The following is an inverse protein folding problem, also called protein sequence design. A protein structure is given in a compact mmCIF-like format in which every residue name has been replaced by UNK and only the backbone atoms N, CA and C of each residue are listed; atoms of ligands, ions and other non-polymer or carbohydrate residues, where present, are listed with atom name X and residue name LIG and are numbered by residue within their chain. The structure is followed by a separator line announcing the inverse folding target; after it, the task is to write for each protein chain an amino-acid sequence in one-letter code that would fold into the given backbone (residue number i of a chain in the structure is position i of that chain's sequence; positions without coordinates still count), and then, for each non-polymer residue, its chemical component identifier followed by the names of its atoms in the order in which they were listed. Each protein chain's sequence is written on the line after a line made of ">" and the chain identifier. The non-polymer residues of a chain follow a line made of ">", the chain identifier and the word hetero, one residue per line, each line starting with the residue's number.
data_IF_059114886336
#
_entry.id   IF_059114886336
#
_cell.length_a   1.000
_cell.length_b   1.000
_cell.length_c   1.000
_cell.angle_alpha   90.00
_cell.angle_beta   90.00
_cell.angle_gamma   90.00
#
_symmetry.space_group_name_H-M   'P 1'
#
loop_
_entity.id
_entity.type
_entity.pdbx_description
1 polymer ?
#
# COMPACT_ATOMS: atom_id res chain seq x y z
N UNK A 1 -6.39 -5.20 -44.21
CA UNK A 1 -6.91 -4.66 -43.52
C UNK A 1 -7.47 -5.59 -42.08
N UNK A 2 -7.11 -5.75 -41.15
CA UNK A 2 -7.48 -7.34 -40.78
C UNK A 2 -8.56 -6.85 -39.51
N UNK A 3 -9.74 -6.77 -39.55
CA UNK A 3 -10.90 -5.99 -38.45
C UNK A 3 -10.40 -7.07 -37.34
N UNK A 4 -9.98 -6.11 -36.41
CA UNK A 4 -9.91 -7.11 -34.93
C UNK A 4 -11.41 -7.83 -34.66
N UNK A 5 -11.77 -8.58 -34.51
CA UNK A 5 -12.66 -9.69 -34.27
C UNK A 5 -13.09 -8.84 -32.45
N UNK A 6 -13.91 -8.29 -32.41
CA UNK A 6 -14.33 -8.10 -31.02
C UNK A 6 -15.04 -9.23 -30.32
N UNK A 7 -14.14 -9.16 -29.63
CA UNK A 7 -14.61 -10.61 -28.77
C UNK A 7 -15.92 -10.33 -27.73
N UNK A 8 -16.77 -11.05 -28.19
CA UNK A 8 -18.18 -11.21 -27.98
C UNK A 8 -18.36 -11.50 -26.35
N UNK A 9 -18.29 -10.56 -25.49
CA UNK A 9 -18.48 -11.11 -24.17
C UNK A 9 -19.99 -11.42 -23.83
N UNK A 10 -20.21 -12.52 -23.49
CA UNK A 10 -21.31 -12.71 -22.89
C UNK A 10 -21.13 -14.32 -21.70
N UNK A 11 -22.22 -14.33 -20.61
CA UNK A 11 -22.24 -15.08 -20.01
C UNK A 11 -22.47 -16.33 -19.99
N UNK A 12 -22.66 -16.87 -21.26
CA UNK A 12 -22.61 -18.26 -22.18
C UNK A 12 -21.31 -18.52 -22.85
N UNK A 13 -20.80 -17.64 -23.20
CA UNK A 13 -19.23 -17.91 -24.08
C UNK A 13 -18.23 -18.25 -22.16
N UNK A 14 -18.77 -17.18 -21.50
CA UNK A 14 -17.38 -17.82 -20.14
C UNK A 14 -18.09 -19.14 -19.53
N UNK A 15 -19.38 -19.12 -19.45
CA UNK A 15 -19.85 -20.51 -19.10
C UNK A 15 -18.91 -22.00 -19.52
N UNK A 16 -19.39 -21.71 -21.47
CA UNK A 16 -18.60 -22.93 -21.98
C UNK A 16 -17.39 -23.01 -21.98
N UNK A 17 -16.58 -21.73 -21.96
CA UNK A 17 -14.96 -21.74 -21.69
C UNK A 17 -14.62 -22.14 -20.30
N UNK A 18 -15.62 -21.94 -19.31
CA UNK A 18 -15.01 -22.45 -17.84
C UNK A 18 -15.35 -24.14 -17.80
N UNK A 19 -16.56 -24.67 -18.32
CA UNK A 19 -16.50 -25.89 -18.59
C UNK A 19 -15.57 -26.98 -19.00
N UNK A 20 -15.44 -25.88 -20.37
CA UNK A 20 -13.96 -26.74 -21.05
C UNK A 20 -12.85 -26.91 -20.26
N UNK A 21 -12.37 -25.65 -19.60
CA UNK A 21 -11.32 -25.95 -19.03
C UNK A 21 -11.53 -26.65 -17.33
N UNK A 22 -12.31 -27.24 -17.03
CA UNK A 22 -12.87 -28.29 -16.14
C UNK A 22 -12.68 -28.85 -16.17
N UNK A 23 -13.49 -29.58 -17.63
CA UNK A 23 -12.98 -31.00 -18.14
C UNK A 23 -11.84 -31.37 -18.56
N UNK A 24 -10.65 -30.32 -19.08
CA UNK A 24 -9.40 -30.69 -19.29
C UNK A 24 -8.76 -31.08 -17.61
N UNK A 25 -9.10 -29.64 -16.72
CA UNK A 25 -8.47 -30.07 -15.51
C UNK A 25 -8.62 -31.74 -14.71
N UNK A 26 -9.99 -32.00 -15.00
CA UNK A 26 -10.15 -33.58 -14.81
C UNK A 26 -9.35 -34.82 -15.47
N UNK A 27 -8.94 -34.34 -16.66
CA UNK A 27 -8.18 -35.18 -17.26
C UNK A 27 -6.48 -35.28 -16.94
N UNK A 28 -6.25 -34.60 -15.92
CA UNK A 28 -5.22 -34.28 -15.69
C UNK A 28 -4.56 -33.15 -16.19
N UNK A 29 -4.84 -32.38 -16.61
CA UNK A 29 -3.88 -31.23 -17.49
C UNK A 29 -3.99 -29.79 -16.56
N UNK A 30 -2.73 -29.56 -16.30
CA UNK A 30 -2.46 -27.92 -15.69
C UNK A 30 -3.28 -26.81 -16.40
N UNK A 31 -4.52 -26.92 -16.67
CA UNK A 31 -5.17 -25.82 -17.07
C UNK A 31 -5.42 -24.08 -16.78
N UNK A 32 -5.50 -24.50 -15.47
CA UNK A 32 -5.51 -23.11 -13.92
C UNK A 32 -4.59 -23.48 -12.96
N UNK A 33 -4.97 -22.39 -12.13
CA UNK A 33 -4.10 -22.29 -11.25
C UNK A 33 -5.64 -21.95 -10.05
N UNK A 34 -5.56 -22.62 -9.10
CA UNK A 34 -6.99 -22.44 -7.82
C UNK A 34 -6.20 -21.26 -7.18
N UNK A 35 -6.91 -20.34 -7.01
CA UNK A 35 -7.44 -19.23 -6.35
C UNK A 35 -7.10 -19.66 -4.33
N UNK A 36 -6.25 -19.54 -4.24
CA UNK A 36 -6.03 -19.86 -2.42
C UNK A 36 -6.90 -18.61 -1.48
N UNK A 37 -7.91 -18.76 -1.41
CA UNK A 37 -8.77 -18.03 -0.23
C UNK A 37 -8.24 -17.61 1.03
N UNK A 38 -8.37 -16.37 1.38
CA UNK A 38 -7.69 -16.78 2.81
C UNK A 38 -8.81 -17.17 4.11
N UNK A 39 -8.45 -17.66 4.77
CA UNK A 39 -9.45 -18.04 6.42
C UNK A 39 -10.21 -16.80 6.78
N UNK A 40 -11.55 -16.87 7.07
CA UNK A 40 -12.05 -15.75 7.32
C UNK A 40 -11.82 -15.53 8.71
N UNK A 41 -10.92 -15.12 9.57
CA UNK A 41 -10.35 -14.21 10.50
C UNK A 41 -8.58 -13.32 9.53
N UNK A 42 -8.25 -14.00 8.75
CA UNK A 42 -7.27 -13.03 7.56
C UNK A 42 -8.19 -11.64 6.88
N UNK A 43 -9.13 -12.34 6.12
CA UNK A 43 -9.75 -11.55 5.50
C UNK A 43 -10.37 -10.21 6.45
N UNK A 44 -11.11 -10.47 7.79
CA UNK A 44 -11.76 -9.83 8.43
C UNK A 44 -10.35 -8.74 9.55
N UNK A 45 -9.08 -9.36 9.40
CA UNK A 45 -7.52 -8.55 10.06
C UNK A 45 -7.46 -7.70 8.50
N UNK A 46 -7.96 -7.83 7.85
CA UNK A 46 -7.15 -7.09 6.33
C UNK A 46 -8.43 -5.70 5.97
N UNK A 47 -9.79 -5.98 6.90
CA UNK A 47 -10.70 -4.72 6.89
C UNK A 47 -10.02 -3.79 7.29
N UNK A 48 -9.65 -3.64 8.34
CA UNK A 48 -8.95 -3.05 9.15
C UNK A 48 -8.02 -1.56 8.41
N UNK A 49 -6.78 -1.98 7.57
CA UNK A 49 -5.75 -1.46 7.45
C UNK A 49 -6.72 -0.60 5.96
N UNK A 50 -7.30 -1.53 4.91
CA UNK A 50 -8.23 -1.29 4.24
C UNK A 50 -9.09 -0.45 4.79
N UNK A 51 -9.94 0.17 5.71
CA UNK A 51 -11.13 0.57 5.76
C UNK A 51 -10.70 2.34 6.42
N UNK A 52 -8.73 2.22 7.09
CA UNK A 52 -8.30 3.15 7.66
C UNK A 52 -7.58 3.93 6.20
N UNK A 53 -7.17 3.30 5.17
CA UNK A 53 -7.01 3.96 3.78
C UNK A 53 -8.37 4.54 3.06
N UNK A 54 -9.39 3.84 3.42
CA UNK A 54 -10.51 4.41 2.65
C UNK A 54 -11.16 5.91 3.42
N UNK A 55 -10.91 5.64 4.77
CA UNK A 55 -10.91 6.98 5.41
C UNK A 55 -9.85 8.17 5.35
N UNK A 56 -9.05 7.90 4.80
CA UNK A 56 -7.86 8.71 4.90
C UNK A 56 -7.97 9.62 3.27
N UNK A 57 -8.62 8.75 2.14
CA UNK A 57 -9.44 9.07 1.43
C UNK A 57 -10.32 10.30 1.24
N UNK A 58 -11.31 9.65 2.08
CA UNK A 58 -12.48 10.46 2.50
C UNK A 58 -12.12 12.17 3.13
N UNK A 59 -11.06 11.84 3.93
CA UNK A 59 -10.55 12.88 4.37
C UNK A 59 -10.09 13.58 3.72
N UNK A 60 -9.21 13.65 2.74
CA UNK A 60 -8.93 14.47 1.80
C UNK A 60 -9.90 15.02 1.14
N UNK A 61 -10.73 14.14 0.43
CA UNK A 61 -11.73 14.88 -0.58
C UNK A 61 -13.04 15.81 0.40
N UNK A 62 -13.40 15.85 1.26
CA UNK A 62 -13.71 16.51 2.63
C UNK A 62 -12.95 18.09 2.42
N UNK A 63 -11.47 17.70 3.01
CA UNK A 63 -10.38 18.79 2.97
C UNK A 63 -10.22 19.99 1.48
N UNK A 64 -10.31 19.06 0.38
CA UNK A 64 -10.59 19.49 -0.71
C UNK A 64 -11.75 20.51 -1.39
N UNK A 65 -13.12 19.98 -0.51
CA UNK A 65 -13.90 20.29 -0.98
C UNK A 65 -14.48 21.61 -0.15
N UNK A 66 -14.11 21.55 1.18
CA UNK A 66 -14.06 22.57 1.81
C UNK A 66 -12.96 23.93 1.60
N UNK A 67 -11.76 23.86 1.57
CA UNK A 67 -10.76 24.33 0.72
C UNK A 67 -11.47 25.28 -1.31
N UNK A 68 -12.08 24.03 -1.73
CA UNK A 68 -12.43 25.24 -3.13
C UNK A 68 -13.38 25.66 -2.99
N UNK A 69 -14.50 25.54 -2.13
CA UNK A 69 -15.34 26.36 -1.59
C UNK A 69 -15.02 27.76 -1.18
N UNK A 70 -13.99 27.82 0.03
CA UNK A 70 -13.61 29.17 0.30
C UNK A 70 -12.68 29.43 -0.47
N UNK A 71 -12.11 28.90 -1.25
CA UNK A 71 -11.06 29.40 -1.99
C UNK A 71 -11.67 30.68 -3.44
N UNK A 72 -12.95 30.30 -3.87
CA UNK A 72 -14.48 30.89 -4.70
C UNK A 72 -14.35 32.14 -4.04
N UNK A 73 -14.26 32.35 -2.52
CA UNK A 73 -14.51 33.77 -2.40
C UNK A 73 -13.35 34.27 -1.89
N UNK A 74 -12.12 33.79 -1.94
CA UNK A 74 -10.83 34.49 -1.76
C UNK A 74 -10.09 33.76 -0.24
N UNK A 75 -10.88 33.37 0.21
CA UNK A 75 -10.56 32.69 1.60
C UNK A 75 -9.01 31.49 1.46
N UNK A 76 -8.58 31.54 2.15
CA UNK A 76 -6.93 30.53 1.69
C UNK A 76 -7.36 30.22 3.39
N UNK A 77 -7.49 28.54 3.38
CA UNK A 77 -7.22 27.96 4.61
C UNK A 77 -5.99 27.10 4.16
N UNK A 78 -5.13 26.88 4.95
CA UNK A 78 -4.01 26.15 5.06
C UNK A 78 -4.38 24.78 5.92
N UNK A 79 -4.22 23.73 5.30
CA UNK A 79 -4.21 22.81 6.39
C UNK A 79 -3.77 21.82 7.11
N UNK A 80 -2.31 22.59 6.27
CA UNK A 80 -0.81 21.70 6.83
C UNK A 80 -0.57 22.91 8.25
N UNK A 81 -1.03 24.55 8.06
CA UNK A 81 -0.84 25.07 8.98
C UNK A 81 -1.25 24.97 10.21
N UNK A 82 -2.14 24.38 9.99
CA UNK A 82 -3.04 24.02 11.53
C UNK A 82 -4.50 24.31 11.57
N UNK A 83 -5.17 25.19 10.42
CA UNK A 83 -6.14 25.65 10.19
C UNK A 83 -7.89 24.62 9.86
N UNK A 84 -7.36 23.21 10.14
CA UNK A 84 -7.99 21.98 10.35
C UNK A 84 -7.70 21.55 11.53
N UNK A 85 -8.08 21.86 12.24
CA UNK A 85 -7.68 22.00 13.84
C UNK A 85 -9.53 22.55 14.55
N UNK A 86 -9.74 20.98 15.40
CA UNK A 86 -11.12 21.55 15.67
C UNK A 86 -11.57 22.54 16.72
N UNK A 87 -10.43 23.37 17.57
CA UNK A 87 -10.36 24.73 17.56
C UNK A 87 -10.38 26.11 16.83
N UNK A 88 -9.59 25.63 16.15
CA UNK A 88 -8.99 26.49 15.29
C UNK A 88 -10.04 27.34 14.03
N UNK A 89 -10.58 26.10 12.91
CA UNK A 89 -11.05 25.92 12.13
C UNK A 89 -12.73 26.97 12.19
N UNK A 90 -13.42 26.86 12.76
CA UNK A 90 -14.62 27.14 13.17
C UNK A 90 -14.58 28.81 13.58
N UNK A 91 -13.69 28.81 14.49
CA UNK A 91 -13.30 29.85 14.89
C UNK A 91 -12.63 30.94 13.32
N UNK A 92 -11.72 30.85 12.49
CA UNK A 92 -11.02 31.48 11.42
C UNK A 92 -12.49 31.24 10.33
N UNK A 93 -13.17 30.07 10.51
CA UNK A 93 -13.94 30.62 9.51
C UNK A 93 -15.30 31.74 9.89
N UNK A 94 -15.33 31.92 11.41
CA UNK A 94 -16.33 32.83 11.72
C UNK A 94 -15.69 34.31 11.41
N UNK A 95 -14.50 34.23 11.02
CA UNK A 95 -13.78 35.88 11.13
C UNK A 95 -13.34 35.71 9.58
N UNK A 96 -13.75 34.71 8.44
CA UNK A 96 -13.41 34.51 7.20
C UNK A 96 -14.15 36.05 6.33
N UNK A 97 -13.53 36.61 6.20
CA UNK A 97 -14.21 37.38 4.57
C UNK A 97 -13.73 37.27 3.39
N UNK A 98 -14.77 37.63 2.48
CA UNK A 98 -14.26 37.52 1.10
C UNK A 98 -13.29 38.52 0.50
N UNK A 99 -13.01 38.23 -0.70
CA UNK A 99 -11.94 39.17 -1.31
C UNK A 99 -12.09 40.56 -1.36
N UNK A 100 -13.74 41.03 -1.62
CA UNK A 100 -14.30 42.55 -1.25
C UNK A 100 -14.35 42.84 0.26
N UNK A 101 -14.02 41.93 1.26
CA UNK A 101 -14.02 42.44 2.29
C UNK A 101 -15.43 42.40 3.29
N UNK A 102 -16.38 41.61 2.67
CA UNK A 102 -17.65 41.50 2.80
C UNK A 102 -17.75 40.21 3.64
N UNK A 103 -18.29 39.58 4.38
CA UNK A 103 -18.94 38.69 5.11
C UNK A 103 -19.02 37.50 4.34
N UNK A 104 -18.47 36.30 4.48
CA UNK A 104 -18.89 35.07 3.64
C UNK A 104 -20.92 34.86 3.97
N UNK A 105 -21.24 34.85 2.67
CA UNK A 105 -22.56 34.05 2.70
C UNK A 105 -22.62 32.97 3.71
N UNK A 106 -24.33 33.35 4.14
CA UNK A 106 -24.53 32.28 5.26
C UNK A 106 -24.94 30.69 4.93
N UNK A 107 -25.46 30.85 3.34
CA UNK A 107 -25.60 29.75 2.90
C UNK A 107 -24.53 28.80 2.48
N UNK A 108 -23.09 29.38 1.95
CA UNK A 108 -21.58 28.61 2.39
C UNK A 108 -21.08 28.84 3.70
N UNK A 109 -21.12 29.24 4.47
CA UNK A 109 -21.04 29.29 5.41
C UNK A 109 -21.62 28.17 6.26
N UNK A 110 -22.92 27.55 6.25
CA UNK A 110 -23.66 26.50 6.29
C UNK A 110 -23.53 25.40 6.13
N UNK A 111 -22.90 25.04 4.40
CA UNK A 111 -22.43 24.32 3.59
C UNK A 111 -20.81 23.80 4.14
N UNK A 112 -20.10 24.82 4.39
CA UNK A 112 -18.80 24.64 5.28
C UNK A 112 -18.83 23.93 6.57
N UNK A 113 -19.84 24.31 6.91
CA UNK A 113 -19.98 23.87 8.84
C UNK A 113 -20.36 21.91 8.67
N UNK A 114 -21.45 21.91 7.81
CA UNK A 114 -21.86 20.50 7.33
C UNK A 114 -20.39 19.66 7.04
N UNK A 115 -20.05 20.24 6.25
CA UNK A 115 -18.42 19.68 5.65
C UNK A 115 -17.63 19.45 7.04
N UNK A 116 -17.35 20.25 7.00
CA UNK A 116 -16.98 20.30 8.91
C UNK A 116 -17.19 19.19 9.74
N UNK A 117 -18.17 18.99 9.85
CA UNK A 117 -18.83 17.69 10.98
C UNK A 117 -18.60 16.75 10.19
N UNK A 118 -18.54 16.34 9.11
CA UNK A 118 -18.12 14.99 8.35
C UNK A 118 -16.55 14.85 8.45
N UNK A 119 -15.68 16.02 8.62
CA UNK A 119 -14.14 15.75 8.39
C UNK A 119 -13.77 15.60 9.92
N UNK A 120 -14.31 16.07 11.16
CA UNK A 120 -14.83 15.93 12.08
C UNK A 120 -14.73 14.22 12.58
N UNK A 121 -15.59 13.56 12.31
CA UNK A 121 -16.31 12.42 12.25
C UNK A 121 -15.31 11.35 11.61
N UNK A 122 -14.68 11.93 10.64
CA UNK A 122 -13.77 10.74 9.63
C UNK A 122 -12.66 10.96 10.45
N UNK A 123 -11.77 11.94 11.30
CA UNK A 123 -10.28 12.36 11.90
C UNK A 123 -11.05 11.22 13.04
N UNK A 124 -11.86 11.09 13.74
CA UNK A 124 -12.11 10.03 14.97
C UNK A 124 -12.07 9.08 14.75
N UNK A 125 -12.98 8.38 13.39
CA UNK A 125 -12.77 7.14 13.07
C UNK A 125 -11.30 6.92 12.68
N UNK A 126 -10.56 7.78 12.24
CA UNK A 126 -8.87 7.31 11.72
C UNK A 126 -8.14 7.36 12.88
N UNK A 127 -8.65 8.03 13.77
CA UNK A 127 -7.81 8.10 15.23
C UNK A 127 -7.90 6.56 16.06
N UNK A 128 -9.41 6.38 16.16
CA UNK A 128 -9.56 4.95 16.80
C UNK A 128 -8.80 3.58 16.03
N UNK A 129 -9.27 3.68 14.62
CA UNK A 129 -8.93 2.58 13.47
C UNK A 129 -6.98 2.55 13.96
N UNK A 130 -6.25 3.56 13.84
CA UNK A 130 -5.33 3.89 14.22
C UNK A 130 -4.09 3.69 15.36
N UNK A 131 -5.19 3.91 16.51
CA UNK A 131 -4.86 3.19 18.08
C UNK A 131 -5.00 2.03 17.84
N UNK A 132 -5.63 0.81 17.35
CA UNK A 132 -6.63 -0.08 17.45
C UNK A 132 -5.12 -1.20 16.51
N UNK A 133 -4.86 -0.40 15.36
CA UNK A 133 -3.86 -0.63 14.71
C UNK A 133 -2.52 -1.11 15.78
N UNK A 134 -1.83 0.54 16.28
CA UNK A 134 -1.11 0.11 17.14
C UNK A 134 -0.99 -0.64 18.68
N UNK A 135 -2.01 -0.66 18.97
CA UNK A 135 -2.22 -1.68 20.24
C UNK A 135 -1.52 -3.11 19.84
N UNK A 136 -2.40 -3.48 19.08
CA UNK A 136 -2.41 -4.71 18.18
C UNK A 136 -0.57 -5.14 18.08
N UNK A 137 -0.19 -4.16 17.49
CA UNK A 137 1.17 -4.34 17.38
C UNK A 137 1.83 -4.23 18.17
N UNK A 138 1.76 -3.35 19.22
CA UNK A 138 2.46 -3.64 20.52
C UNK A 138 2.50 -4.53 21.45
N UNK A 139 1.29 -5.29 21.46
CA UNK A 139 0.95 -6.26 22.27
C UNK A 139 1.55 -7.65 21.37
N UNK A 140 1.65 -7.69 19.87
CA UNK A 140 2.70 -8.35 19.71
C UNK A 140 4.26 -8.63 19.66
N UNK A 141 4.77 -7.17 19.99
CA UNK A 141 5.73 -7.20 19.98
C UNK A 141 5.97 -7.58 21.57
N UNK A 142 5.06 -7.69 22.59
CA UNK A 142 5.16 -7.98 24.11
C UNK A 142 5.02 -9.29 24.15
N UNK A 143 4.89 -9.95 23.03
CA UNK A 143 4.82 -11.93 23.00
C UNK A 143 3.60 -12.14 23.46
N UNK A 144 2.61 -11.49 22.96
CA UNK A 144 0.84 -11.92 23.19
C UNK A 144 0.47 -13.33 22.69
N UNK A 145 0.01 -14.07 23.27
CA UNK A 145 0.02 -15.45 22.80
C UNK A 145 -1.35 -15.32 21.53
N UNK A 146 -2.30 -14.46 22.27
CA UNK A 146 -3.31 -14.17 20.88
C UNK A 146 -3.20 -13.61 19.43
N UNK A 147 -1.88 -12.90 19.90
CA UNK A 147 -1.33 -12.03 18.64
C UNK A 147 -1.38 -12.74 17.23
N UNK A 148 -2.22 -12.56 16.18
CA UNK A 148 -2.01 -13.11 15.30
C UNK A 148 -0.77 -13.35 14.30
N UNK A 149 -0.48 -14.30 13.42
CA UNK A 149 0.58 -14.36 12.77
C UNK A 149 1.03 -12.93 11.70
N UNK A 150 -0.15 -12.77 11.32
CA UNK A 150 -0.05 -11.34 10.54
C UNK A 150 0.14 -9.92 11.61
N UNK A 151 0.01 -9.81 12.68
CA UNK A 151 0.26 -9.25 13.76
C UNK A 151 1.85 -9.06 14.16
N UNK A 152 2.42 -10.57 14.58
CA UNK A 152 3.53 -11.03 14.96
C UNK A 152 4.48 -10.60 14.09
N UNK A 153 4.13 -11.19 12.52
CA UNK A 153 4.98 -11.12 11.41
C UNK A 153 5.56 -8.81 11.17
N UNK A 154 4.27 -8.62 11.51
CA UNK A 154 4.25 -6.81 11.67
C UNK A 154 5.26 -6.34 12.29
N UNK A 155 5.17 -6.80 13.72
CA UNK A 155 5.79 -6.12 14.48
C UNK A 155 7.40 -6.80 13.99
N UNK A 156 7.55 -8.21 13.73
CA UNK A 156 8.95 -8.46 13.34
C UNK A 156 9.56 -7.03 12.20
N UNK A 157 8.72 -6.75 11.42
CA UNK A 157 9.35 -6.10 10.21
C UNK A 157 9.80 -4.78 10.39
N UNK A 158 9.01 -3.83 11.49
CA UNK A 158 8.86 -3.06 12.16
C UNK A 158 9.89 -2.75 13.18
N UNK A 159 10.73 -3.92 13.29
CA UNK A 159 12.14 -3.82 13.47
C UNK A 159 13.26 -3.05 12.55
N UNK A 160 13.10 -3.29 11.29
CA UNK A 160 13.76 -2.68 10.70
C UNK A 160 13.54 -1.58 10.42
N UNK A 161 14.98 -0.35 9.99
CA UNK A 161 14.51 1.16 9.66
C UNK A 161 13.77 1.33 8.37
N UNK A 162 13.38 2.12 8.26
CA UNK A 162 12.79 2.42 7.11
C UNK A 162 11.13 1.53 6.68
N UNK A 163 10.80 0.95 8.19
CA UNK A 163 9.50 0.09 7.79
C UNK A 163 8.69 0.37 9.07
N UNK A 164 7.56 1.20 8.83
CA UNK A 164 6.58 2.10 9.51
C UNK A 164 5.47 1.05 9.66
N UNK A 165 4.69 0.99 11.31
CA UNK A 165 3.94 0.22 11.40
C UNK A 165 2.74 0.21 10.58
N UNK A 166 2.44 1.06 10.03
CA UNK A 166 1.31 0.87 8.55
C UNK A 166 1.71 -0.09 7.64
N UNK A 167 2.89 0.05 7.41
CA UNK A 167 3.46 -0.63 6.05
C UNK A 167 3.80 -1.80 6.15
N UNK A 168 4.26 -2.23 7.32
CA UNK A 168 4.16 -3.55 8.00
C UNK A 168 2.81 -3.98 8.10
N UNK A 169 1.82 -3.54 8.82
CA UNK A 169 0.60 -3.82 8.98
C UNK A 169 -0.05 -4.09 7.96
N UNK A 170 -0.02 -3.90 6.64
CA UNK A 170 -0.72 -3.49 5.66
C UNK A 170 -0.01 -4.54 4.58
N UNK A 171 1.25 -5.17 4.50
CA UNK A 171 2.37 -5.86 3.82
C UNK A 171 1.94 -7.38 4.61
N UNK A 172 1.55 -7.42 5.54
CA UNK A 172 1.23 -9.23 6.75
C UNK A 172 0.26 -9.09 6.09
N UNK A 173 -0.78 -8.44 6.84
CA UNK A 173 -2.34 -8.75 6.20
C UNK A 173 -2.74 -9.05 5.00
N UNK A 174 -2.39 -8.41 3.54
CA UNK A 174 -2.30 -8.09 2.79
C UNK A 174 -1.69 -9.87 2.31
N UNK A 175 -0.59 -10.02 3.00
CA UNK A 175 0.55 -11.62 1.81
C UNK A 175 1.21 -12.11 3.17
N UNK A 176 1.64 -11.54 4.24
CA UNK A 176 2.35 -12.84 4.90
C UNK A 176 1.89 -13.16 6.03
N UNK A 177 0.65 -12.90 6.40
CA UNK A 177 -0.49 -13.46 7.75
C UNK A 177 -0.59 -14.71 7.03
N UNK A 178 -1.35 -14.82 6.02
CA UNK A 178 -2.09 -15.90 5.92
C UNK A 178 -1.50 -16.83 4.40
N UNK A 179 -0.54 -16.01 3.27
CA UNK A 179 0.03 -17.41 2.36
C UNK A 179 1.02 -17.68 2.70
N UNK A 180 1.13 -18.91 2.07
CA UNK A 180 2.57 -19.67 2.12
C UNK A 180 3.39 -19.39 0.76
N UNK A 181 4.04 -19.16 0.22
CA UNK A 181 4.95 -18.84 -0.92
C UNK A 181 5.69 -19.96 -1.02
N UNK A 182 5.82 -20.66 -2.26
CA UNK A 182 6.81 -21.60 -2.50
C UNK A 182 8.53 -21.22 -2.44
N UNK A 183 8.21 -20.21 -3.55
CA UNK A 183 9.49 -19.41 -4.11
C UNK A 183 9.48 -18.24 -4.39
N UNK A 184 10.69 -17.10 -4.41
CA UNK A 184 10.80 -16.06 -4.98
C UNK A 184 9.95 -15.15 -5.78
N UNK A 185 9.91 -16.39 -6.99
CA UNK A 185 8.56 -16.11 -8.46
C UNK A 185 7.30 -15.91 -7.73
N UNK A 186 7.23 -16.42 -7.00
CA UNK A 186 5.68 -16.15 -6.64
C UNK A 186 5.02 -14.98 -5.66
N UNK A 187 6.10 -14.87 -4.74
CA UNK A 187 5.91 -13.27 -3.98
C UNK A 187 6.22 -12.27 -5.19
N UNK A 188 7.33 -12.21 -5.99
CA UNK A 188 7.14 -10.87 -6.91
C UNK A 188 5.83 -10.51 -7.80
N UNK A 189 5.37 -11.91 -8.26
CA UNK A 189 4.35 -12.16 -9.26
C UNK A 189 3.06 -11.99 -7.88
N UNK A 190 2.71 -12.05 -7.11
CA UNK A 190 1.56 -11.72 -6.57
C UNK A 190 1.56 -10.23 -6.44
N UNK A 191 2.14 -9.42 -6.19
CA UNK A 191 1.98 -7.83 -6.37
C UNK A 191 2.30 -7.21 -7.79
N UNK A 192 2.44 -8.31 -9.05
CA UNK A 192 2.75 -7.70 -10.65
C UNK A 192 3.33 -6.98 -10.47
N UNK A 193 4.60 -7.26 -9.95
CA UNK A 193 6.34 -6.53 -9.72
C UNK A 193 6.84 -7.09 -10.68
N UNK A 194 6.32 -8.88 -11.38
CA UNK A 194 7.02 -9.06 -12.23
C UNK A 194 7.55 -8.44 -13.65
N UNK A 195 8.59 -8.29 -14.97
CA UNK A 195 8.89 -8.06 -15.86
C UNK A 195 7.49 -9.12 -17.08
N UNK A 196 6.69 -8.45 -17.78
CA UNK A 196 6.24 -9.24 -18.82
C UNK A 196 7.16 -9.57 -20.20
N UNK A 197 7.68 -10.55 -20.24
CA UNK A 197 7.97 -11.08 -21.51
C UNK A 197 7.03 -10.76 -22.90
N UNK A 198 7.76 -10.47 -24.08
CA UNK A 198 7.23 -9.79 -25.31
C UNK A 198 8.16 -10.59 -25.98
N UNK A 199 8.05 -11.87 -26.47
CA UNK A 199 8.79 -12.25 -27.41
C UNK A 199 7.91 -12.46 -28.94
N UNK A 200 8.43 -10.92 -29.71
CA UNK A 200 7.93 -11.21 -31.29
C UNK A 200 8.97 -11.98 -32.22
N UNK A 201 9.48 -12.88 -32.84
CA UNK A 201 10.56 -12.78 -33.38
C UNK A 201 12.07 -12.97 -33.00
N UNK A 202 13.02 -12.32 -33.52
CA UNK A 202 13.99 -12.34 -33.30
C UNK A 202 14.69 -11.54 -32.14
N UNK A 203 13.60 -10.69 -31.32
CA UNK A 203 13.95 -9.53 -30.43
C UNK A 203 13.12 -9.83 -29.17
N UNK A 204 13.85 -10.10 -28.01
CA UNK A 204 13.10 -10.14 -27.02
C UNK A 204 13.06 -9.03 -26.33
N UNK A 205 11.66 -8.50 -26.03
CA UNK A 205 11.48 -7.01 -25.22
C UNK A 205 10.73 -7.53 -24.37
N UNK A 206 11.43 -6.70 -22.85
CA UNK A 206 10.30 -6.64 -21.74
C UNK A 206 9.52 -5.85 -21.36
N UNK A 207 8.33 -5.65 -21.98
CA UNK A 207 7.08 -5.08 -21.52
C UNK A 207 6.79 -4.43 -20.06
N UNK A 208 7.30 -3.77 -19.56
CA UNK A 208 7.46 -2.85 -18.32
C UNK A 208 6.99 -4.31 -17.42
N UNK A 209 6.12 -3.88 -15.74
CA UNK A 209 5.78 -4.98 -15.12
C UNK A 209 4.44 -5.42 -15.25
N UNK A 210 4.07 -6.73 -14.65
CA UNK A 210 2.37 -7.40 -15.55
C UNK A 210 1.14 -6.15 -14.86
N UNK A 211 1.86 -5.80 -13.51
CA UNK A 211 0.33 -5.10 -12.91
C UNK A 211 -0.53 -6.00 -12.67
N UNK A 212 -0.79 -7.46 -12.87
CA UNK A 212 -1.75 -8.49 -12.54
C UNK A 212 -1.08 -8.49 -10.84
N UNK A 213 -2.14 -9.11 -10.32
CA UNK A 213 -2.17 -8.92 -8.45
C UNK A 213 -2.55 -7.78 -8.07
N UNK A 214 -1.80 -7.88 -6.68
CA UNK A 214 -2.60 -6.70 -5.38
C UNK A 214 -1.66 -5.14 -5.66
N UNK A 215 -2.52 -4.95 -5.82
CA UNK A 215 -2.92 -3.52 -6.71
C UNK A 215 -1.83 -2.40 -5.17
N UNK A 216 -2.87 -2.55 -3.97
CA UNK A 216 -2.47 -2.11 -2.69
C UNK A 216 -0.61 -2.21 -2.38
N UNK A 217 -0.60 -4.14 -2.53
CA UNK A 217 0.82 -4.34 -1.92
C UNK A 217 2.08 -3.82 -3.02
N UNK A 218 1.41 -3.57 -4.00
CA UNK A 218 2.57 -3.05 -5.20
C UNK A 218 2.44 -1.56 -5.18
N UNK A 219 1.90 -0.62 -4.82
CA UNK A 219 1.72 0.69 -4.65
C UNK A 219 2.38 1.10 -3.03
N UNK A 220 2.54 0.33 -2.08
CA UNK A 220 2.94 0.42 -0.60
C UNK A 220 4.61 -0.30 -0.58
N UNK A 221 5.18 -1.21 -1.68
CA UNK A 221 6.42 -1.60 -1.79
C UNK A 221 6.96 -0.32 -2.87
N UNK A 222 6.51 0.13 -3.40
CA UNK A 222 6.96 1.25 -4.17
C UNK A 222 7.30 1.81 -3.17
N UNK A 223 6.55 2.98 -2.01
CA UNK A 223 6.70 3.27 -0.87
C UNK A 223 7.91 2.87 -0.16
N UNK A 224 7.72 1.84 0.29
CA UNK A 224 8.95 1.17 0.87
C UNK A 224 9.93 1.42 0.74
N UNK A 225 10.37 0.99 -0.96
CA UNK A 225 11.01 0.90 -1.60
C UNK A 225 11.91 2.26 -1.65
N UNK A 226 11.56 3.48 -1.48
CA UNK A 226 12.25 4.62 -1.49
C UNK A 226 12.28 4.93 0.18
N UNK A 227 11.60 4.75 0.99
CA UNK A 227 11.93 4.30 2.53
C UNK A 227 13.23 3.94 3.11
N UNK A 228 13.30 2.79 1.86
CA UNK A 228 14.56 1.82 1.93
C UNK A 228 15.59 2.66 1.61
N UNK A 229 15.64 2.72 0.84
CA UNK A 229 16.81 3.64 0.04
C UNK A 229 17.19 4.92 0.59
N UNK A 230 16.39 5.65 1.53
CA UNK A 230 16.75 6.58 2.27
C UNK A 230 17.33 6.13 3.25
N UNK A 231 16.99 5.13 4.45
CA UNK A 231 17.06 4.60 5.64
C UNK A 231 17.59 3.77 5.98
N UNK A 232 17.72 2.91 4.97
CA UNK A 232 18.74 1.94 4.65
C UNK A 232 19.90 2.07 3.48
N UNK A 233 20.89 3.60 3.84
CA UNK A 233 21.74 3.37 2.58
C UNK A 233 22.96 2.24 2.60
N UNK A 234 23.20 1.37 3.52
CA UNK A 234 24.26 0.46 2.91
C UNK A 234 23.86 -1.05 2.79
N UNK A 235 22.50 -1.00 2.82
CA UNK A 235 22.14 -2.21 2.22
C UNK A 235 22.49 -2.93 1.03
N UNK A 236 22.45 -3.88 1.11
CA UNK A 236 22.81 -4.32 -0.96
C UNK A 236 22.10 -4.04 -2.04
N UNK A 237 20.52 -4.02 -1.38
CA UNK A 237 19.63 -3.48 -2.02
C UNK A 237 19.74 -1.81 -2.77
N UNK A 238 20.09 -1.00 -1.78
CA UNK A 238 20.74 0.56 -2.23
C UNK A 238 21.77 0.68 -2.51
N UNK A 239 22.75 0.00 -2.39
CA UNK A 239 24.09 -0.29 -3.34
C UNK A 239 24.06 -0.72 -4.92
N UNK A 240 23.20 -1.64 -5.02
CA UNK A 240 22.74 -1.95 -6.48
C UNK A 240 22.11 -0.90 -6.72
N UNK A 241 20.87 -0.33 -6.22
CA UNK A 241 20.24 0.80 -6.96
C UNK A 241 20.97 2.04 -7.09
N UNK A 242 21.79 2.60 -6.75
CA UNK A 242 23.24 3.60 -7.02
C UNK A 242 23.44 3.71 -8.33
N UNK A 243 24.12 2.13 -8.49
CA UNK A 243 25.24 1.42 -9.77
C UNK A 243 24.67 1.29 -9.83
N UNK A 244 22.78 1.19 -10.74
CA UNK A 244 22.34 1.12 -11.56
C UNK A 244 21.51 2.53 -12.14
N UNK A 245 21.26 3.68 -11.50
CA UNK A 245 21.24 4.78 -11.71
C UNK A 245 22.71 5.55 -12.60
N UNK A 246 23.51 5.54 -12.13
CA UNK A 246 24.54 5.83 -12.34
C UNK A 246 24.94 5.54 -13.89
N UNK A 247 24.36 4.51 -14.26
CA UNK A 247 24.42 3.52 -15.97
C UNK A 247 23.33 4.10 -16.60
N UNK A 248 22.06 4.19 -15.94
CA UNK A 248 21.21 4.37 -17.12
C UNK A 248 19.99 5.98 -17.05
N UNK A 249 20.76 7.37 -16.04
CA UNK A 249 19.94 8.45 -16.51
C UNK A 249 18.65 8.34 -15.67
N UNK A 250 18.14 9.59 -15.59
CA UNK A 250 16.41 9.65 -15.11
C UNK A 250 15.23 8.66 -15.35
N UNK A 251 15.40 8.13 -16.25
CA UNK A 251 14.60 7.63 -17.00
C UNK A 251 14.72 5.79 -16.62
N UNK A 252 16.03 5.48 -16.14
CA UNK A 252 16.69 4.09 -15.29
C UNK A 252 15.78 4.45 -13.79
N UNK A 253 16.27 5.59 -13.28
CA UNK A 253 15.59 5.75 -11.88
C UNK A 253 14.07 4.93 -11.68
N UNK A 254 13.21 5.25 -12.70
CA UNK A 254 11.72 5.16 -12.38
C UNK A 254 11.66 3.25 -12.51
N UNK A 255 12.60 2.73 -13.53
CA UNK A 255 12.44 1.23 -13.86
C UNK A 255 13.39 0.59 -12.93
N UNK A 256 14.42 1.15 -12.01
CA UNK A 256 14.89 0.61 -11.11
C UNK A 256 14.40 0.75 -9.53
N UNK A 257 13.36 1.66 -9.14
CA UNK A 257 12.87 1.73 -8.28
C UNK A 257 11.58 0.80 -8.28
N UNK A 258 11.28 0.11 -9.25
CA UNK A 258 10.28 -1.19 -9.10
C UNK A 258 11.20 -2.70 -9.14
N UNK A 259 12.35 -2.45 -9.63
CA UNK A 259 12.93 -3.39 -9.29
C UNK A 259 13.33 -3.54 -7.87
N UNK A 260 13.80 -2.39 -7.07
CA UNK A 260 14.42 -2.62 -5.86
C UNK A 260 12.96 -3.01 -5.23
N UNK A 261 11.56 -2.51 -5.44
CA UNK A 261 10.52 -2.85 -4.70
C UNK A 261 10.28 -4.11 -5.10
N UNK A 262 10.66 -4.83 -5.91
CA UNK A 262 10.43 -6.41 -6.22
C UNK A 262 10.72 -7.23 -5.36
N UNK A 263 12.76 -6.81 -5.17
CA UNK A 263 13.65 -7.48 -4.68
C UNK A 263 14.11 -7.05 -3.20
N UNK A 264 13.23 -5.78 -2.63
CA UNK A 264 12.90 -6.04 -1.08
C UNK A 264 11.62 -6.62 -0.99
N UNK A 265 10.64 -6.82 -1.00
CA UNK A 265 9.33 -7.71 -1.40
C UNK A 265 9.91 -9.27 -0.67
N UNK A 266 10.53 -9.15 -1.63
CA UNK A 266 11.78 -10.68 -1.47
C UNK A 266 12.57 -10.81 0.17
N UNK A 267 13.30 -10.12 0.09
CA UNK A 267 13.94 -9.91 1.44
C UNK A 267 13.69 -9.68 2.68
N UNK A 268 12.58 -8.85 2.65
CA UNK A 268 11.21 -9.21 3.54
C UNK A 268 10.56 -10.24 4.20
N UNK A 269 10.23 -11.02 2.83
CA UNK A 269 9.93 -12.66 3.27
C UNK A 269 10.24 -13.30 3.55
N UNK A 270 11.65 -13.77 3.13
CA UNK A 270 13.10 -14.33 4.19
C UNK A 270 12.68 -13.75 5.14
N UNK A 271 12.84 -12.73 5.35
CA UNK A 271 12.46 -11.82 6.76
C UNK A 271 11.85 -12.25 7.94
N UNK A 272 10.68 -12.41 7.40
CA UNK A 272 9.55 -12.80 8.17
C UNK A 272 9.05 -14.22 8.24
N UNK A 273 9.67 -15.05 7.23
CA UNK A 273 9.45 -16.74 7.26
C UNK A 273 10.71 -17.55 7.48
N UNK A 274 11.68 -16.74 7.52
CA UNK A 274 13.03 -17.63 7.67
C UNK A 274 14.60 -16.41 8.55
N UNK A 275 13.59 -15.72 8.97
CA UNK A 275 14.49 -14.93 9.85
C UNK A 275 16.11 -14.38 9.43
N UNK A 276 16.06 -14.72 7.69
CA UNK A 276 16.75 -14.33 7.13
C UNK A 276 17.21 -12.37 7.40
N UNK A 277 18.07 -12.08 7.84
CA UNK A 277 18.14 -10.46 7.35
C UNK A 277 18.38 -9.98 6.26
N UNK A 278 17.61 -8.97 5.55
CA UNK A 278 18.62 -8.54 4.37
C UNK A 278 19.80 -7.52 4.49
N UNK A 279 20.52 -8.17 3.58
CA UNK A 279 22.10 -7.90 3.43
C UNK A 279 21.92 -6.51 3.84
N UNK A 280 22.84 -6.53 4.81
CA UNK A 280 23.08 -4.76 5.19
C UNK A 280 22.17 -3.59 5.44
N UNK A 281 21.22 -4.24 5.90
CA UNK A 281 20.28 -4.28 6.92
C UNK A 281 20.55 -3.25 8.38
N UNK A 282 20.05 -2.71 9.18
CA UNK A 282 19.88 -1.86 9.86
C UNK A 282 18.57 -1.72 11.03
N UNK A 283 18.98 -2.38 12.65
CA UNK A 283 17.73 -2.71 12.98
C UNK A 283 17.60 -0.95 13.85
N UNK A 284 16.28 -0.60 14.09
CA UNK A 284 16.03 0.51 14.90
C UNK A 284 16.95 0.50 16.15
N UNK A 285 17.42 1.55 16.62
CA UNK A 285 18.28 2.01 17.82
C UNK A 285 17.49 1.13 18.85
N UNK A 286 15.97 1.04 19.00
CA UNK A 286 15.49 0.74 20.09
C UNK A 286 15.33 -0.87 20.72
N UNK A 287 15.73 -1.36 19.38
CA UNK A 287 15.75 -2.93 18.70
C UNK A 287 17.07 -3.62 18.71
N UNK A 288 18.05 -2.83 18.81
CA UNK A 288 18.91 -3.19 18.32
C UNK A 288 19.88 -4.71 19.00
N UNK A 289 19.24 -4.74 20.33
CA UNK A 289 19.84 -6.24 20.83
C UNK A 289 18.74 -7.37 20.04
N UNK A 290 17.94 -7.24 19.42
CA UNK A 290 16.95 -8.37 18.70
C UNK A 290 17.94 -8.77 17.53
N UNK A 291 18.74 -8.09 16.66
CA UNK A 291 19.81 -8.12 15.97
C UNK A 291 20.69 -9.70 16.46
N UNK A 292 20.94 -9.66 17.58
CA UNK A 292 21.77 -10.58 18.47
C UNK A 292 20.46 -12.53 18.17
N UNK A 293 19.60 -12.17 17.92
CA UNK A 293 18.71 -13.22 18.40
C UNK A 293 18.19 -14.08 17.13
N UNK A 294 18.49 -13.32 15.95
CA UNK A 294 18.79 -13.79 14.83
C UNK A 294 19.75 -13.87 13.85
N UNK A 295 20.81 -13.92 14.11
CA UNK A 295 22.01 -14.32 13.75
C UNK A 295 22.12 -15.47 14.60
#
# INVERSE_FOLDING_TARGET
>A
MSRRKRNVKTDTVDVRKLSRLLAREHEGEDVFRVVRVPPEEAEVERLLPRQLKALKKQRTRITNRIQARLFAEGVVLDPRGGSFRAQTFLKELSQALRWDGSPLPAGLVYMVRQDWAQYCLVEEQIRDLAQRQRRALRRAREGDPEATPAQRKAALLTELRGIGDVGAYVLTTELFGWRVFNNRKEVGAIAGLTGTPSTSGNGGREQGISKAGNARVRTLMVELAWLWLRYQPESRTSKWFRDQIGKAGSRGKRRAIVAVARKLLVELWHFVEHGVVPDGATFKPENAGLAQRVA
#
